data_IF_711100002075
#
_entry.id   IF_711100002075
#
_cell.length_a   1.000
_cell.length_b   1.000
_cell.length_c   1.000
_cell.angle_alpha   90.00
_cell.angle_beta   90.00
_cell.angle_gamma   90.00
#
_symmetry.space_group_name_H-M   'P 1'
#
loop_
_entity.id
_entity.type
_entity.pdbx_description
1 polymer ?
#
# COMPACT_ATOMS: atom_id res chain seq x y z
N UNK A 1 -25.62 30.99 2.16
CA UNK A 1 -24.61 30.06 3.37
C UNK A 1 -24.83 28.38 2.93
N UNK A 2 -23.66 28.40 2.12
CA UNK A 2 -23.20 26.97 1.98
C UNK A 2 -21.52 26.47 1.88
N UNK A 3 -21.11 27.78 2.55
CA UNK A 3 -19.46 27.07 2.81
C UNK A 3 -18.99 25.92 3.38
N UNK A 4 -19.76 25.68 4.10
CA UNK A 4 -19.80 24.16 5.37
C UNK A 4 -19.56 23.20 4.39
N UNK A 5 -20.83 22.92 3.44
CA UNK A 5 -21.00 21.51 2.68
C UNK A 5 -19.38 21.44 1.60
N UNK A 6 -18.94 22.58 1.35
CA UNK A 6 -17.92 22.88 0.35
C UNK A 6 -16.44 22.58 1.04
N UNK A 7 -16.52 23.27 2.01
CA UNK A 7 -15.68 22.65 3.10
C UNK A 7 -15.62 21.21 3.06
N UNK A 8 -16.36 20.89 3.38
CA UNK A 8 -16.56 19.41 3.89
C UNK A 8 -16.05 18.63 2.50
N UNK A 9 -16.65 18.73 0.95
CA UNK A 9 -15.94 18.04 0.14
C UNK A 9 -14.60 18.08 -0.51
N UNK A 10 -13.93 19.59 -0.03
CA UNK A 10 -12.76 19.42 -0.55
C UNK A 10 -12.08 18.40 0.68
N UNK A 11 -12.43 18.46 2.30
CA UNK A 11 -11.52 17.69 2.70
C UNK A 11 -11.51 16.41 2.19
N UNK A 12 -12.95 15.78 2.47
CA UNK A 12 -12.80 14.07 1.18
C UNK A 12 -12.14 14.02 0.65
N UNK A 13 -11.91 15.48 -0.48
CA UNK A 13 -11.20 14.68 -1.73
C UNK A 13 -9.71 15.11 -1.19
N UNK A 14 -8.95 15.44 -0.63
CA UNK A 14 -8.00 15.35 0.02
C UNK A 14 -7.60 14.36 0.72
N UNK A 15 -8.51 13.46 2.03
CA UNK A 15 -8.48 12.73 1.96
C UNK A 15 -8.30 11.03 1.23
N UNK A 16 -9.13 11.24 0.23
CA UNK A 16 -8.97 10.06 -0.83
C UNK A 16 -7.98 10.07 -1.74
N UNK A 17 -6.76 11.20 -1.84
CA UNK A 17 -5.76 11.19 -2.24
C UNK A 17 -4.97 11.15 -1.35
N UNK A 18 -4.92 10.92 0.08
CA UNK A 18 -4.44 10.62 0.90
C UNK A 18 -3.94 8.65 1.21
N UNK A 19 -4.82 8.64 0.87
CA UNK A 19 -5.43 6.96 0.94
C UNK A 19 -4.85 6.11 -0.08
N UNK A 20 -4.86 6.81 -1.32
CA UNK A 20 -4.25 6.30 -2.49
C UNK A 20 -2.57 5.87 -2.60
N UNK A 21 -2.11 7.13 -1.71
CA UNK A 21 -0.43 7.31 -1.58
C UNK A 21 0.25 6.40 -0.16
N UNK A 22 -0.63 6.14 0.71
CA UNK A 22 -0.15 5.47 1.81
C UNK A 22 0.32 4.18 1.13
N UNK A 23 1.56 3.39 1.37
CA UNK A 23 2.18 1.85 1.42
C UNK A 23 0.97 1.40 2.05
N UNK A 24 0.01 0.48 1.46
CA UNK A 24 -0.80 -0.22 2.47
C UNK A 24 -0.16 -1.48 2.93
N UNK A 25 -0.49 -0.74 4.47
CA UNK A 25 0.26 -1.80 5.58
C UNK A 25 -0.68 -2.67 5.32
N UNK A 26 -0.98 -3.83 4.58
CA UNK A 26 -1.77 -4.93 4.21
C UNK A 26 -1.35 -5.83 5.22
N UNK A 27 -2.01 -6.40 5.34
CA UNK A 27 -1.91 -7.76 6.35
C UNK A 27 -1.02 -8.65 5.48
N UNK A 28 -0.40 -9.89 6.28
CA UNK A 28 0.11 -11.22 4.98
C UNK A 28 -0.03 -11.90 3.98
N UNK A 29 -1.64 -11.63 4.87
CA UNK A 29 -2.80 -12.41 3.50
C UNK A 29 -2.62 -11.53 2.31
N UNK A 30 -3.06 -10.05 2.63
CA UNK A 30 -3.10 -9.05 1.48
C UNK A 30 -1.72 -8.88 0.84
N UNK A 31 -0.96 -9.55 1.28
CA UNK A 31 0.61 -9.49 0.73
C UNK A 31 0.74 -10.92 -0.32
N UNK A 32 -0.23 -11.84 -0.09
CA UNK A 32 -0.34 -12.99 -0.78
C UNK A 32 -1.25 -12.87 -2.10
N UNK A 33 -2.25 -12.07 -1.41
CA UNK A 33 -3.88 -12.02 -2.11
C UNK A 33 -3.15 -11.49 -3.48
N UNK A 34 -2.15 -10.04 -3.32
CA UNK A 34 -1.77 -9.19 -4.69
C UNK A 34 -0.77 -10.49 -5.32
N UNK A 35 -0.20 -11.48 -5.39
CA UNK A 35 0.78 -12.63 -5.66
C UNK A 35 2.15 -12.16 -5.07
N UNK A 36 2.19 -11.82 -4.04
CA UNK A 36 3.14 -11.54 -3.18
C UNK A 36 4.15 -12.33 -2.20
N UNK A 37 4.86 -12.32 -1.31
CA UNK A 37 5.27 -13.18 0.05
C UNK A 37 5.94 -12.45 0.63
N UNK A 38 5.56 -12.55 1.55
CA UNK A 38 6.42 -11.56 2.75
C UNK A 38 7.74 -12.41 3.03
N UNK A 39 8.86 -11.22 3.15
CA UNK A 39 10.15 -11.22 3.24
C UNK A 39 10.78 -10.51 4.46
N UNK A 40 11.81 -11.30 5.26
CA UNK A 40 12.80 -10.42 6.59
C UNK A 40 13.55 -9.94 5.86
N UNK A 41 13.91 -8.43 6.60
CA UNK A 41 14.75 -7.51 6.56
C UNK A 41 14.83 -7.21 4.77
N UNK A 42 14.88 -8.27 3.73
CA UNK A 42 14.98 -7.65 2.57
C UNK A 42 14.03 -8.70 1.72
N UNK A 43 14.06 -7.82 0.37
CA UNK A 43 13.45 -8.98 -0.58
C UNK A 43 14.87 -9.76 -1.93
N UNK A 44 14.72 -10.75 -1.97
CA UNK A 44 15.52 -11.81 -2.86
C UNK A 44 16.09 -11.15 -3.96
N UNK A 45 17.13 -11.53 -4.26
CA UNK A 45 17.85 -11.16 -5.64
C UNK A 45 16.40 -11.31 -6.74
N UNK A 46 16.60 -10.04 -7.76
CA UNK A 46 15.24 -10.37 -8.62
C UNK A 46 13.80 -10.41 -8.15
N UNK A 47 13.75 -10.11 -6.97
CA UNK A 47 12.35 -10.22 -6.33
C UNK A 47 12.26 -8.36 -6.27
N UNK A 48 10.98 -7.61 -6.46
CA UNK A 48 10.91 -6.13 -6.51
C UNK A 48 10.18 -6.54 -5.03
N UNK A 49 10.59 -5.19 -4.06
CA UNK A 49 9.11 -4.95 -2.91
C UNK A 49 8.54 -4.05 -3.48
N UNK A 50 7.24 -4.31 -3.23
CA UNK A 50 5.91 -3.58 -3.33
C UNK A 50 5.08 -3.53 -2.29
N UNK A 51 5.59 -3.41 -1.26
CA UNK A 51 4.97 -3.06 -0.03
C UNK A 51 5.51 -3.64 1.69
N UNK A 52 4.96 -3.33 2.60
CA UNK A 52 5.29 -3.89 4.07
C UNK A 52 4.70 -4.51 4.41
N UNK A 53 4.58 -5.98 4.89
CA UNK A 53 3.70 -6.71 5.76
C UNK A 53 3.80 -6.82 7.31
N UNK A 54 5.05 -6.02 7.74
CA UNK A 54 5.30 -5.88 9.32
C UNK A 54 6.11 -4.83 9.27
N UNK A 55 7.01 -4.56 10.42
CA UNK A 55 7.85 -3.20 11.16
C UNK A 55 9.24 -3.75 10.25
N UNK A 56 9.71 -5.04 10.07
CA UNK A 56 11.06 -5.40 9.38
C UNK A 56 10.49 -6.84 8.42
N UNK A 57 9.31 -6.42 7.86
CA UNK A 57 8.88 -7.55 6.97
C UNK A 57 8.27 -7.35 5.98
N UNK A 58 8.76 -7.08 5.08
CA UNK A 58 8.98 -6.71 3.52
C UNK A 58 7.98 -7.63 2.42
N UNK A 59 6.46 -6.70 1.41
CA UNK A 59 6.08 -7.43 0.20
C UNK A 59 6.86 -7.51 -0.34
N UNK A 60 7.12 -8.88 -1.00
CA UNK A 60 8.67 -9.05 -2.15
C UNK A 60 7.59 -9.76 -3.36
N UNK A 61 7.43 -9.18 -4.60
CA UNK A 61 6.69 -9.83 -5.75
C UNK A 61 7.65 -10.38 -6.94
N UNK A 62 8.22 -10.71 -7.12
CA UNK A 62 8.56 -11.26 -8.80
C UNK A 62 8.14 -10.08 -9.66
N UNK A 63 8.96 -9.55 -10.68
CA UNK A 63 8.78 -8.63 -11.65
C UNK A 63 8.36 -9.52 -13.52
N UNK A 64 9.19 -10.85 -12.80
CA UNK A 64 8.98 -11.50 -14.43
C UNK A 64 7.63 -12.27 -14.40
N UNK A 65 6.69 -12.18 -13.81
CA UNK A 65 5.14 -12.87 -14.10
C UNK A 65 4.10 -11.35 -13.96
N UNK A 66 4.44 -10.72 -14.95
CA UNK A 66 3.47 -9.70 -14.93
C UNK A 66 3.23 -9.69 -16.31
#
# INVERSE_FOLDING_TARGET
MQILPLLFAVLLLMLQAAAGLSLPRGSPQDCERRGGFCSQRSCPPGIGRIGICSKEVFCCRSRWYS
#
